data_IF_627641431322
#
_entry.id   IF_627641431322
#
_cell.length_a   1.000
_cell.length_b   1.000
_cell.length_c   1.000
_cell.angle_alpha   90.00
_cell.angle_beta   90.00
_cell.angle_gamma   90.00
#
_symmetry.space_group_name_H-M   'P 1'
#
loop_
_entity.id
_entity.type
_entity.pdbx_description
1 polymer ?
#
# COMPACT_ATOMS: atom_id res chain seq x y z
N UNK A 1 -5.62 16.70 20.99
CA UNK A 1 -5.29 17.78 20.30
C UNK A 1 -5.85 18.02 19.24
N UNK A 2 -6.10 19.42 18.88
CA UNK A 2 -6.35 19.99 17.73
C UNK A 2 -5.80 21.07 17.33
N UNK A 3 -5.83 20.73 15.88
CA UNK A 3 -5.30 22.03 15.33
C UNK A 3 -5.40 22.66 14.11
N UNK A 4 -5.19 23.61 13.70
CA UNK A 4 -5.87 24.14 12.75
C UNK A 4 -5.08 25.18 11.46
N UNK A 5 -4.78 25.46 10.35
CA UNK A 5 -4.41 26.21 9.80
C UNK A 5 -5.25 26.66 8.17
N UNK A 6 -5.16 27.85 8.02
CA UNK A 6 -6.34 28.84 7.01
C UNK A 6 -5.37 29.47 6.31
N UNK A 7 -5.79 29.42 4.58
CA UNK A 7 -4.70 29.88 4.46
C UNK A 7 -4.61 31.69 4.62
N UNK A 8 -3.57 32.50 4.55
CA UNK A 8 -3.63 33.72 4.91
C UNK A 8 -4.13 34.79 4.26
N UNK A 9 -4.63 34.76 3.33
CA UNK A 9 -5.83 35.39 2.36
C UNK A 9 -6.89 35.36 3.16
N UNK A 10 -6.91 34.64 4.04
CA UNK A 10 -9.10 34.13 4.58
C UNK A 10 -8.86 33.94 6.02
N UNK A 11 -9.25 34.37 7.05
CA UNK A 11 -9.82 34.61 8.42
C UNK A 11 -10.76 34.39 8.83
N UNK A 12 -11.23 33.09 8.97
CA UNK A 12 -12.91 32.81 9.25
C UNK A 12 -12.43 32.80 11.21
N UNK A 13 -13.74 33.37 12.11
CA UNK A 13 -13.75 33.23 13.18
C UNK A 13 -13.70 31.52 13.46
N UNK A 14 -13.21 30.62 14.41
CA UNK A 14 -13.37 29.29 14.90
C UNK A 14 -13.77 29.56 16.24
N UNK A 15 -14.77 28.38 16.42
CA UNK A 15 -15.56 27.94 17.91
C UNK A 15 -15.27 26.65 17.90
N UNK A 16 -14.69 26.22 19.42
CA UNK A 16 -14.65 25.25 19.96
C UNK A 16 -16.12 25.02 21.00
N UNK A 17 -17.08 24.12 21.18
CA UNK A 17 -17.91 24.52 21.98
C UNK A 17 -17.81 23.44 22.70
N UNK A 18 -18.15 23.02 24.02
CA UNK A 18 -18.85 21.49 24.28
C UNK A 18 -20.57 21.58 24.60
N UNK A 19 -20.73 20.61 23.75
CA UNK A 19 -21.78 19.94 23.40
C UNK A 19 -22.97 19.97 24.79
N UNK A 20 -22.56 19.50 25.46
CA UNK A 20 -23.03 19.05 27.07
C UNK A 20 -23.25 20.42 27.55
N UNK A 21 -22.45 21.29 27.75
CA UNK A 21 -22.54 22.31 28.40
C UNK A 21 -22.96 23.78 27.43
N UNK A 22 -22.63 23.76 26.77
CA UNK A 22 -22.78 24.67 25.60
C UNK A 22 -21.75 25.75 25.60
N UNK A 23 -20.68 25.57 26.64
CA UNK A 23 -20.11 26.54 26.97
C UNK A 23 -18.70 26.74 25.89
N UNK A 24 -18.34 27.92 25.46
CA UNK A 24 -17.27 28.17 24.20
C UNK A 24 -15.89 27.64 25.74
N UNK A 25 -15.32 26.45 25.01
CA UNK A 25 -14.25 26.45 25.49
C UNK A 25 -13.04 27.44 25.04
N UNK A 26 -12.86 27.75 23.59
CA UNK A 26 -11.91 28.41 23.18
C UNK A 26 -12.76 28.89 21.68
N UNK A 27 -12.03 30.16 21.20
CA UNK A 27 -12.45 30.89 20.19
C UNK A 27 -11.37 31.49 19.77
N UNK A 28 -11.60 31.28 18.24
CA UNK A 28 -10.00 32.28 17.48
C UNK A 28 -10.95 32.98 16.36
N UNK A 29 -10.56 34.39 16.53
CA UNK A 29 -11.30 35.38 15.65
C UNK A 29 -10.62 35.80 14.75
N UNK A 30 -9.39 36.55 14.99
CA UNK A 30 -8.52 36.72 13.54
C UNK A 30 -6.92 36.09 13.58
N UNK A 31 -7.35 34.99 13.63
CA UNK A 31 -6.35 34.00 13.68
C UNK A 31 -6.28 32.79 12.61
N UNK A 32 -5.73 33.12 11.19
CA UNK A 32 -5.21 32.12 10.81
C UNK A 32 -4.53 30.53 10.71
N UNK A 33 -4.44 30.68 11.86
CA UNK A 33 -3.87 28.97 12.53
C UNK A 33 -4.37 29.39 14.38
N UNK A 34 -4.43 27.76 15.04
CA UNK A 34 -4.50 27.87 16.27
C UNK A 34 -4.41 26.30 16.21
N UNK A 35 -4.23 26.14 17.48
CA UNK A 35 -4.05 24.98 18.32
C UNK A 35 -4.44 25.01 19.59
N UNK A 36 -4.98 23.71 20.31
CA UNK A 36 -5.54 23.51 21.56
C UNK A 36 -5.59 21.82 21.97
N UNK A 37 -5.01 22.10 23.17
CA UNK A 37 -4.76 20.45 23.85
C UNK A 37 -5.54 20.55 24.62
N UNK A 38 -6.37 19.57 25.21
CA UNK A 38 -7.75 19.31 25.90
C UNK A 38 -6.98 18.30 26.98
N UNK A 39 -7.01 18.33 27.70
CA UNK A 39 -6.60 17.34 28.98
C UNK A 39 -7.50 15.78 28.94
N UNK A 40 -7.07 15.18 29.11
CA UNK A 40 -8.07 13.30 28.76
C UNK A 40 -8.80 13.93 30.51
N UNK A 41 -10.53 14.25 29.95
CA UNK A 41 -11.47 14.53 31.12
C UNK A 41 -11.91 13.21 31.43
N UNK A 42 -12.51 12.63 32.70
CA UNK A 42 -13.14 11.26 32.67
C UNK A 42 -14.72 11.20 32.65
N UNK A 43 -15.03 12.19 32.03
CA UNK A 43 -16.24 12.23 31.48
C UNK A 43 -16.18 12.39 29.55
N UNK A 44 -16.94 11.36 29.08
CA UNK A 44 -16.96 11.57 27.80
C UNK A 44 -17.41 13.26 27.08
N UNK A 45 -16.98 13.89 26.45
CA UNK A 45 -17.18 15.50 26.12
C UNK A 45 -17.38 15.21 24.69
N UNK A 46 -18.90 15.76 24.14
CA UNK A 46 -18.79 15.86 22.75
C UNK A 46 -18.21 17.41 22.63
N UNK A 47 -17.41 17.41 21.50
CA UNK A 47 -17.00 18.39 21.40
C UNK A 47 -17.34 18.87 20.06
N UNK A 48 -17.70 20.68 19.69
CA UNK A 48 -18.48 21.08 18.29
C UNK A 48 -17.02 21.88 17.66
N UNK A 49 -16.42 21.86 16.80
CA UNK A 49 -15.80 22.42 16.07
C UNK A 49 -16.47 23.42 15.36
N UNK A 50 -16.76 24.37 15.06
CA UNK A 50 -17.57 25.53 14.34
C UNK A 50 -16.38 26.71 13.75
N UNK A 51 -16.72 26.11 12.51
CA UNK A 51 -15.81 27.22 11.12
C UNK A 51 -16.78 28.31 10.78
N UNK A 52 -16.87 29.74 10.67
CA UNK A 52 -18.13 30.14 10.44
C UNK A 52 -17.54 31.16 9.45
N UNK A 53 -17.81 30.58 7.98
CA UNK A 53 -17.71 31.68 7.29
C UNK A 53 -18.88 32.10 6.64
N UNK A 54 -19.47 33.39 7.50
CA UNK A 54 -20.76 33.88 6.92
C UNK A 54 -20.50 35.18 6.74
N UNK A 55 -19.13 35.74 7.01
CA UNK A 55 -18.71 36.91 6.27
C UNK A 55 -17.87 36.97 5.02
N UNK A 56 -17.74 36.09 4.26
CA UNK A 56 -17.49 35.99 2.64
C UNK A 56 -18.06 35.41 2.01
N UNK A 57 -18.61 36.55 1.22
CA UNK A 57 -19.95 36.36 0.23
C UNK A 57 -19.49 35.72 -1.06
N UNK A 58 -18.30 35.83 -1.74
CA UNK A 58 -17.48 35.78 -3.08
C UNK A 58 -16.76 34.76 -3.08
N UNK A 59 -15.79 34.44 -1.98
CA UNK A 59 -14.72 33.68 -1.49
C UNK A 59 -14.29 32.51 -1.17
N UNK A 60 -14.05 31.63 -1.89
CA UNK A 60 -14.17 30.19 -1.30
C UNK A 60 -12.77 30.27 -0.38
N UNK A 61 -12.53 29.67 0.68
CA UNK A 61 -11.77 29.71 2.14
C UNK A 61 -11.48 28.10 2.39
N UNK A 62 -10.24 27.72 1.89
CA UNK A 62 -9.69 26.14 2.39
C UNK A 62 -9.34 26.03 3.86
N UNK A 63 -9.88 25.13 4.81
CA UNK A 63 -9.02 25.30 6.11
C UNK A 63 -8.59 23.69 6.25
N UNK A 64 -7.50 23.84 6.67
CA UNK A 64 -6.83 22.17 6.57
C UNK A 64 -7.02 22.24 8.59
N UNK A 65 -7.11 21.29 8.68
CA UNK A 65 -7.29 20.74 10.42
C UNK A 65 -6.96 19.38 10.44
N UNK A 66 -6.61 19.21 12.20
CA UNK A 66 -6.16 17.68 12.38
C UNK A 66 -6.48 17.51 13.81
N UNK A 67 -7.21 16.31 13.83
CA UNK A 67 -7.57 16.12 15.25
C UNK A 67 -6.64 15.02 15.68
N UNK A 68 -6.07 14.68 16.74
CA UNK A 68 -5.02 13.69 17.02
C UNK A 68 -5.92 13.38 18.35
N UNK A 69 -6.73 12.46 18.90
CA UNK A 69 -7.11 11.70 20.20
C UNK A 69 -5.82 10.67 20.30
N UNK A 70 -5.38 11.04 21.31
CA UNK A 70 -4.32 10.24 22.05
C UNK A 70 -5.00 9.85 23.54
N UNK A 71 -5.60 8.40 23.35
CA UNK A 71 -6.00 7.52 24.60
C UNK A 71 -5.24 7.45 25.65
N UNK A 72 -5.13 7.81 27.13
CA UNK A 72 -4.16 7.89 28.22
C UNK A 72 -4.05 6.33 28.43
N UNK A 73 -3.19 5.55 28.36
CA UNK A 73 -3.15 3.96 28.61
C UNK A 73 -3.14 4.06 30.12
N UNK A 74 -3.07 4.99 30.56
CA UNK A 74 -3.39 4.71 32.72
C UNK A 74 -4.36 4.64 32.84
N UNK A 75 -5.76 5.10 32.52
CA UNK A 75 -6.66 5.21 32.88
C UNK A 75 -7.48 4.78 31.74
N UNK A 76 -8.26 3.07 32.08
CA UNK A 76 -8.48 2.25 31.28
C UNK A 76 -9.59 2.73 30.20
N UNK A 77 -9.16 2.39 29.03
CA UNK A 77 -10.60 2.33 27.67
C UNK A 77 -11.45 1.57 28.74
N UNK A 78 -12.41 2.57 28.83
CA UNK A 78 -13.98 1.89 29.38
C UNK A 78 -14.09 0.31 28.05
N UNK A 79 -13.89 -0.82 28.44
CA UNK A 79 -13.92 -1.92 27.38
C UNK A 79 -15.47 -1.86 26.81
N UNK A 80 -16.23 -1.03 27.06
CA UNK A 80 -17.71 -1.06 26.90
C UNK A 80 -17.87 -0.07 25.56
N UNK A 81 -17.24 0.65 25.12
CA UNK A 81 -17.34 1.19 24.11
C UNK A 81 -16.13 1.17 23.30
N UNK A 82 -15.82 0.10 22.65
CA UNK A 82 -14.70 -0.88 21.59
C UNK A 82 -15.37 -1.36 20.50
N UNK A 83 -15.62 -0.38 19.77
CA UNK A 83 -17.24 -0.98 18.95
C UNK A 83 -16.56 -2.30 18.35
N UNK A 84 -17.31 -3.45 18.88
CA UNK A 84 -16.53 -4.89 17.85
C UNK A 84 -16.27 -4.32 16.25
N UNK A 85 -16.89 -3.54 15.71
CA UNK A 85 -16.61 -3.37 14.80
C UNK A 85 -15.06 -3.03 14.49
N UNK A 86 -14.17 -1.98 15.37
CA UNK A 86 -12.92 -1.33 15.46
C UNK A 86 -12.44 -2.73 15.71
N UNK A 87 -12.18 -3.18 16.63
CA UNK A 87 -11.57 -4.67 17.15
C UNK A 87 -11.53 -5.78 15.82
N UNK A 88 -12.47 -5.78 15.39
CA UNK A 88 -12.68 -6.70 13.84
C UNK A 88 -11.95 -6.03 13.04
N UNK A 89 -12.12 -4.95 12.46
CA UNK A 89 -11.00 -3.96 11.73
C UNK A 89 -9.93 -4.28 12.43
N UNK A 90 -8.79 -3.77 13.39
CA UNK A 90 -7.93 -3.99 13.61
C UNK A 90 -7.74 -5.56 13.55
N UNK A 91 -8.27 -6.30 13.89
CA UNK A 91 -7.49 -7.82 13.71
C UNK A 91 -7.56 -7.85 12.06
N UNK A 92 -8.52 -7.75 11.25
CA UNK A 92 -7.98 -7.87 10.06
C UNK A 92 -7.05 -6.82 9.04
N UNK A 93 -7.18 -5.87 9.54
CA UNK A 93 -5.65 -4.71 8.96
C UNK A 93 -4.36 -5.76 9.80
N UNK A 94 -4.30 -6.15 10.93
CA UNK A 94 -3.15 -7.19 11.39
C UNK A 94 -3.07 -8.04 10.23
N UNK A 95 -4.22 -9.08 10.31
CA UNK A 95 -4.42 -10.20 9.25
C UNK A 95 -3.89 -9.61 7.73
N UNK A 96 -4.07 -8.73 7.33
CA UNK A 96 -3.90 -8.18 6.15
C UNK A 96 -2.21 -7.84 6.05
N UNK A 97 -1.80 -7.08 6.70
CA UNK A 97 -0.34 -6.65 6.96
C UNK A 97 0.38 -7.99 6.86
N UNK A 98 -0.12 -9.33 7.49
CA UNK A 98 0.41 -10.29 7.42
C UNK A 98 0.42 -10.86 6.15
N UNK A 99 -0.94 -11.14 5.12
CA UNK A 99 -0.70 -11.55 4.40
C UNK A 99 -0.05 -10.51 3.07
N UNK A 100 -0.14 -9.45 3.38
CA UNK A 100 0.99 -8.11 2.13
C UNK A 100 2.58 -9.01 2.23
N UNK A 101 2.74 -8.79 3.26
CA UNK A 101 4.53 -9.39 3.76
C UNK A 101 4.60 -10.82 3.26
N UNK A 102 3.59 -11.88 3.08
CA UNK A 102 3.73 -12.97 2.43
C UNK A 102 3.41 -13.21 1.12
N UNK A 103 2.73 -12.05 0.41
CA UNK A 103 2.99 -11.82 -0.63
C UNK A 103 3.90 -10.84 -1.69
N UNK A 104 4.49 -10.09 -0.93
CA UNK A 104 5.57 -9.72 -1.41
C UNK A 104 6.79 -10.85 -1.28
N UNK A 105 6.95 -11.72 -0.02
CA UNK A 105 7.80 -12.80 0.08
C UNK A 105 7.70 -13.42 -1.42
N UNK A 106 6.50 -14.03 -1.69
CA UNK A 106 5.97 -14.53 -2.88
C UNK A 106 6.52 -14.14 -3.97
N UNK A 107 6.19 -12.90 -4.22
CA UNK A 107 6.45 -12.11 -5.21
C UNK A 107 8.15 -11.92 -5.94
N UNK A 108 8.88 -12.13 -4.59
CA UNK A 108 10.20 -12.04 -5.13
C UNK A 108 10.72 -13.54 -5.54
N UNK A 109 9.80 -14.51 -4.77
CA UNK A 109 10.12 -15.70 -5.35
C UNK A 109 10.30 -16.25 -6.76
N UNK A 110 8.63 -15.98 -7.24
CA UNK A 110 8.40 -15.69 -8.56
C UNK A 110 9.38 -14.82 -9.62
N UNK A 111 9.53 -14.19 -9.13
CA UNK A 111 10.75 -13.57 -9.72
C UNK A 111 11.74 -14.29 -9.84
N UNK A 112 12.43 -14.92 -9.21
CA UNK A 112 13.46 -16.00 -9.25
C UNK A 112 13.15 -17.53 -10.40
N UNK A 113 11.85 -17.55 -9.92
CA UNK A 113 10.92 -18.60 -10.92
C UNK A 113 11.02 -18.39 -12.24
N UNK A 114 10.67 -17.33 -12.42
CA UNK A 114 10.77 -16.42 -13.83
C UNK A 114 12.25 -16.79 -14.46
N UNK A 115 13.24 -16.17 -13.89
CA UNK A 115 14.52 -16.00 -14.64
C UNK A 115 14.78 -17.54 -14.58
N UNK A 116 14.98 -18.62 -13.46
CA UNK A 116 15.05 -19.95 -14.21
C UNK A 116 14.21 -20.31 -15.00
N UNK A 117 12.98 -20.44 -15.26
CA UNK A 117 12.42 -21.16 -15.84
C UNK A 117 13.07 -20.32 -17.84
N UNK A 118 13.18 -19.23 -18.12
CA UNK A 118 13.60 -18.99 -19.03
C UNK A 118 14.93 -19.23 -19.13
N UNK A 119 16.18 -19.39 -18.56
CA UNK A 119 17.39 -19.82 -18.52
C UNK A 119 17.26 -21.05 -18.71
N UNK A 120 16.31 -22.23 -18.39
CA UNK A 120 16.40 -24.23 -18.42
C UNK A 120 15.39 -23.71 -19.94
N UNK A 121 14.72 -23.04 -19.89
CA UNK A 121 13.94 -23.48 -21.72
C UNK A 121 15.08 -22.80 -23.03
N UNK A 122 16.26 -22.08 -22.77
CA UNK A 122 17.32 -21.88 -23.86
C UNK A 122 18.01 -22.79 -23.84
N UNK A 123 18.32 -23.30 -22.72
CA UNK A 123 19.67 -24.64 -22.48
C UNK A 123 19.00 -26.03 -23.65
N UNK A 124 17.84 -25.88 -22.84
CA UNK A 124 16.75 -27.31 -23.68
C UNK A 124 16.69 -27.23 -25.36
N UNK A 125 16.39 -25.84 -25.59
CA UNK A 125 15.71 -25.72 -26.83
C UNK A 125 17.81 -25.58 -27.31
N UNK A 126 18.80 -25.54 -27.08
CA UNK A 126 20.02 -25.72 -27.53
C UNK A 126 20.43 -27.22 -27.88
N UNK A 127 20.26 -27.77 -26.74
CA UNK A 127 20.13 -29.35 -26.49
C UNK A 127 19.54 -30.15 -27.97
N UNK A 128 18.31 -29.89 -27.96
CA UNK A 128 17.47 -30.11 -29.29
C UNK A 128 17.99 -29.59 -30.46
N UNK A 129 18.30 -28.70 -31.19
CA UNK A 129 19.17 -27.95 -31.77
C UNK A 129 20.33 -29.22 -32.44
N UNK A 130 21.16 -29.38 -31.36
CA UNK A 130 22.52 -30.32 -31.85
C UNK A 130 21.80 -31.49 -31.60
N UNK A 131 20.78 -31.73 -31.19
CA UNK A 131 20.82 -33.56 -31.48
C UNK A 131 19.87 -33.92 -32.86
N UNK A 132 19.47 -32.91 -33.14
CA UNK A 132 18.76 -32.80 -34.28
C UNK A 132 19.99 -33.20 -35.63
N UNK A 133 20.65 -32.03 -35.68
CA UNK A 133 22.03 -31.89 -36.33
C UNK A 133 23.29 -32.98 -36.24
N UNK A 134 23.16 -33.45 -34.86
CA UNK A 134 24.13 -34.45 -34.94
C UNK A 134 23.25 -35.99 -35.57
N UNK A 135 21.86 -35.78 -35.16
CA UNK A 135 20.86 -37.23 -35.90
C UNK A 135 21.62 -36.81 -37.39
N UNK A 136 21.25 -35.47 -38.51
CA UNK A 136 21.49 -35.69 -39.78
C UNK A 136 22.86 -35.62 -40.28
N UNK A 137 24.04 -35.29 -39.28
CA UNK A 137 25.28 -35.83 -39.86
C UNK A 137 25.57 -37.10 -39.67
N UNK A 138 25.10 -38.01 -38.75
CA UNK A 138 25.11 -39.25 -38.59
C UNK A 138 24.08 -40.04 -39.60
N UNK A 139 23.07 -39.67 -40.37
CA UNK A 139 22.22 -40.34 -41.66
C UNK A 139 23.28 -40.18 -42.69
N UNK A 140 23.68 -38.81 -43.32
CA UNK A 140 24.13 -38.22 -44.17
C UNK A 140 25.59 -39.08 -44.43
N UNK A 141 26.63 -39.59 -43.30
CA UNK A 141 27.58 -40.28 -43.02
C UNK A 141 27.22 -41.53 -43.45
N UNK A 142 26.35 -41.96 -43.03
CA UNK A 142 26.29 -43.30 -43.10
C UNK A 142 25.65 -43.43 -44.67
N UNK A 143 25.06 -42.80 -45.18
CA UNK A 143 24.90 -42.50 -46.86
C UNK A 143 26.27 -42.59 -47.84
N UNK A 144 26.64 -41.55 -47.36
CA UNK A 144 28.35 -41.75 -47.61
C UNK A 144 28.96 -42.38 -48.07
N UNK A 145 29.16 -43.26 -46.34
CA UNK A 145 29.59 -44.78 -47.15
C UNK A 145 29.52 -45.89 -47.35
N UNK A 146 27.81 -45.54 -47.81
CA UNK A 146 27.04 -46.65 -48.78
C UNK A 146 27.66 -46.57 -49.98
N UNK A 147 28.21 -45.33 -50.34
CA UNK A 147 28.25 -44.93 -51.76
C UNK A 147 29.04 -45.17 -52.14
N UNK A 148 30.21 -44.68 -50.96
CA UNK A 148 31.73 -44.92 -51.08
C UNK A 148 31.99 -46.70 -51.77
N UNK A 149 31.63 -47.62 -50.33
CA UNK A 149 31.49 -49.06 -50.79
C UNK A 149 31.12 -49.29 -51.88
N UNK A 150 29.87 -48.83 -52.39
CA UNK A 150 29.27 -49.41 -53.47
C UNK A 150 30.10 -49.40 -54.96
N UNK A 151 30.38 -47.81 -54.40
CA UNK A 151 31.72 -47.20 -55.76
C UNK A 151 33.15 -48.04 -56.06
N UNK A 152 33.53 -48.34 -54.58
CA UNK A 152 34.90 -49.10 -54.19
C UNK A 152 34.71 -50.62 -54.79
N UNK A 153 33.39 -51.31 -54.88
CA UNK A 153 32.91 -52.80 -55.20
C UNK A 153 32.36 -52.84 -56.97
N UNK A 154 32.55 -51.34 -57.40
CA UNK A 154 31.74 -51.48 -58.52
C UNK A 154 33.51 -51.34 -59.71
N UNK A 155 34.59 -50.70 -58.91
CA UNK A 155 35.73 -50.17 -60.12
C UNK A 155 35.89 -51.46 -59.94
N UNK A 156 36.48 -52.47 -58.95
CA UNK A 156 37.09 -54.04 -58.85
C UNK A 156 36.61 -54.97 -60.02
#
# INVERSE_FOLDING_TARGET
MFAFYMTPTFDFPVRIRCRETGDVLQAWKDSPQGYLNLPSTDKTRHLVFEFDNSQSLLTLGSVSFEIRVIPDPARGVREEEIDPIEKKVQTLFETMQTLRKLQELIRYDQKEHRTLVEHANVRVHWCSIMQVVSFVAAAGGQLWLLRRFVEKRRTL
#
